data_IF_796155611947
#
_entry.id   IF_796155611947
#
_cell.length_a   1.000
_cell.length_b   1.000
_cell.length_c   1.000
_cell.angle_alpha   90.00
_cell.angle_beta   90.00
_cell.angle_gamma   90.00
#
_symmetry.space_group_name_H-M   'P 1'
#
loop_
_entity.id
_entity.type
_entity.pdbx_description
1 polymer ?
#
# COMPACT_ATOMS: atom_id res chain seq x y z
N UNK A 1 8.42 26.38 9.36
CA UNK A 1 8.03 25.81 10.35
C UNK A 1 6.84 25.32 11.14
N UNK A 2 6.04 26.70 10.69
CA UNK A 2 4.59 26.92 11.24
C UNK A 2 3.48 26.31 9.91
N UNK A 3 3.88 25.83 8.56
CA UNK A 3 2.87 25.78 7.68
C UNK A 3 3.36 24.27 7.44
N UNK A 4 4.00 23.46 7.50
CA UNK A 4 4.98 21.64 8.06
C UNK A 4 3.65 21.23 8.83
N UNK A 5 3.55 21.49 10.15
CA UNK A 5 3.06 21.45 11.13
C UNK A 5 1.08 21.30 10.78
N UNK A 6 1.22 22.10 10.14
CA UNK A 6 -0.56 22.58 9.77
C UNK A 6 -0.96 21.26 8.57
N UNK A 7 -0.02 21.14 7.44
CA UNK A 7 0.07 20.03 6.57
C UNK A 7 0.05 18.21 7.42
N UNK A 8 1.00 18.31 8.23
CA UNK A 8 0.77 17.18 9.13
C UNK A 8 -0.30 17.06 9.81
N UNK A 9 -1.08 17.84 10.23
CA UNK A 9 -2.53 17.54 10.82
C UNK A 9 -3.74 17.66 9.94
N UNK A 10 -3.01 17.69 8.68
CA UNK A 10 -4.08 17.42 7.51
C UNK A 10 -4.54 16.26 7.29
N UNK A 11 -3.76 15.51 7.22
CA UNK A 11 -3.11 14.27 6.45
C UNK A 11 -2.54 13.08 7.23
N UNK A 12 -2.48 13.34 8.72
CA UNK A 12 -2.25 12.47 9.46
C UNK A 12 -3.79 12.06 10.66
N UNK A 13 -3.71 11.02 11.15
CA UNK A 13 -4.64 10.55 12.11
C UNK A 13 -5.72 10.21 10.81
N UNK A 14 -7.13 9.79 11.90
CA UNK A 14 -8.49 9.80 11.02
C UNK A 14 -9.83 10.56 11.23
N UNK A 15 -10.70 10.35 10.45
CA UNK A 15 -12.00 10.92 10.31
C UNK A 15 -13.10 10.26 10.06
N UNK A 16 -14.46 10.75 10.71
CA UNK A 16 -15.12 10.01 10.16
C UNK A 16 -15.86 9.90 8.71
N UNK A 17 -16.32 9.01 8.80
CA UNK A 17 -16.52 8.53 7.17
C UNK A 17 -16.95 9.70 6.64
N UNK A 18 -16.80 9.77 5.12
CA UNK A 18 -17.55 11.47 4.12
C UNK A 18 -18.46 10.92 3.83
N UNK A 19 -19.59 11.26 3.63
CA UNK A 19 -21.26 10.75 2.73
C UNK A 19 -20.72 9.91 1.57
N UNK A 20 -19.88 10.85 0.23
CA UNK A 20 -19.70 10.36 -0.22
C UNK A 20 -18.80 8.95 -0.63
N UNK A 21 -18.45 8.42 0.31
CA UNK A 21 -17.30 7.00 0.65
C UNK A 21 -17.58 6.59 1.76
N UNK A 22 -19.64 6.87 2.15
CA UNK A 22 -20.42 5.85 2.92
C UNK A 22 -20.36 4.63 2.32
N UNK A 23 -20.66 3.33 3.30
CA UNK A 23 -21.36 2.19 2.27
C UNK A 23 -21.71 1.53 3.72
N UNK A 24 -22.37 -0.10 3.15
CA UNK A 24 -23.08 -0.78 4.41
C UNK A 24 -21.96 -1.57 5.42
N UNK A 25 -22.46 -0.66 6.50
CA UNK A 25 -21.52 -1.70 7.49
C UNK A 25 -21.69 -2.66 7.84
N UNK A 26 -23.05 -3.27 7.76
CA UNK A 26 -23.77 -4.38 8.10
C UNK A 26 -23.12 -5.84 7.54
N UNK A 27 -23.43 -5.22 6.17
CA UNK A 27 -22.73 -6.07 5.24
C UNK A 27 -20.96 -5.92 5.20
N UNK A 28 -20.34 -5.30 5.36
CA UNK A 28 -18.65 -5.33 5.80
C UNK A 28 -18.80 -6.17 6.83
N UNK A 29 -19.30 -6.16 8.08
CA UNK A 29 -19.39 -6.94 9.60
C UNK A 29 -19.84 -8.28 8.84
N UNK A 30 -20.91 -8.66 8.36
CA UNK A 30 -20.71 -10.20 7.92
C UNK A 30 -19.96 -10.72 7.23
N UNK A 31 -19.46 -9.76 6.17
CA UNK A 31 -18.30 -10.50 5.30
C UNK A 31 -16.44 -10.39 6.11
N UNK A 32 -16.54 -9.52 7.12
CA UNK A 32 -15.32 -9.60 8.12
C UNK A 32 -15.57 -11.04 8.80
N UNK A 33 -16.85 -11.61 9.54
CA UNK A 33 -17.04 -12.61 9.85
C UNK A 33 -16.78 -14.13 9.54
N UNK A 34 -17.16 -13.62 8.15
CA UNK A 34 -16.64 -14.91 7.55
C UNK A 34 -15.62 -15.27 6.35
N UNK A 35 -14.56 -14.02 6.36
CA UNK A 35 -13.33 -14.39 5.45
C UNK A 35 -12.29 -13.25 6.60
N UNK A 36 -12.69 -12.91 7.60
CA UNK A 36 -10.90 -12.29 8.67
C UNK A 36 -10.97 -13.32 9.83
N UNK A 37 -9.57 -13.98 9.52
CA UNK A 37 -9.29 -14.70 10.57
C UNK A 37 -9.64 -14.15 11.94
N UNK A 38 -9.82 -14.36 13.17
CA UNK A 38 -9.35 -13.87 14.23
C UNK A 38 -10.55 -12.35 14.15
N UNK A 39 -11.60 -12.32 13.55
CA UNK A 39 -12.11 -11.10 13.95
C UNK A 39 -13.17 -11.47 14.39
N UNK A 40 -13.50 -10.55 15.69
CA UNK A 40 -14.02 -10.06 16.71
C UNK A 40 -14.68 -8.60 17.10
N UNK A 41 -16.08 -8.85 16.79
CA UNK A 41 -16.86 -7.32 16.92
C UNK A 41 -16.59 -7.29 17.93
N UNK A 42 -17.42 -5.65 18.70
CA UNK A 42 -18.29 -4.89 17.75
C UNK A 42 -17.54 -4.06 16.67
N UNK A 43 -17.82 -3.50 15.61
CA UNK A 43 -16.58 -2.79 14.66
C UNK A 43 -16.79 -1.68 14.35
N UNK A 44 -16.00 -0.75 14.65
CA UNK A 44 -16.10 1.28 14.23
C UNK A 44 -15.53 0.79 13.01
N UNK A 45 -16.14 1.76 12.14
CA UNK A 45 -15.48 2.63 10.88
C UNK A 45 -14.81 4.05 11.14
N UNK A 46 -13.19 4.31 10.68
CA UNK A 46 -13.21 5.72 10.81
C UNK A 46 -12.08 5.80 9.39
N UNK A 47 -12.05 6.62 8.63
CA UNK A 47 -11.35 6.71 7.47
C UNK A 47 -10.30 7.56 7.68
N UNK A 48 -8.90 7.35 6.81
CA UNK A 48 -7.81 8.03 7.13
C UNK A 48 -7.94 9.35 6.76
N UNK A 49 -7.16 10.44 6.96
CA UNK A 49 -7.23 12.00 6.57
C UNK A 49 -6.42 11.36 4.92
N UNK A 50 -5.46 11.05 4.99
CA UNK A 50 -4.50 10.59 4.03
C UNK A 50 -5.62 9.49 2.71
N UNK A 51 -4.55 9.21 1.59
CA UNK A 51 -4.91 8.13 0.96
C UNK A 51 -5.78 8.48 -0.13
N UNK A 52 -5.86 9.72 -0.89
CA UNK A 52 -6.74 10.46 -1.69
C UNK A 52 -6.90 9.29 -2.96
N UNK A 53 -6.06 8.75 -3.37
CA UNK A 53 -6.07 7.78 -4.60
C UNK A 53 -6.92 6.69 -4.10
N UNK A 54 -6.87 5.88 -3.23
CA UNK A 54 -7.51 4.67 -2.55
C UNK A 54 -8.28 4.62 -1.42
N UNK A 55 -9.37 5.15 -1.07
CA UNK A 55 -9.67 5.69 0.51
C UNK A 55 -9.38 4.12 1.20
N UNK A 56 -8.53 4.87 2.64
CA UNK A 56 -8.70 3.78 3.63
C UNK A 56 -8.73 4.52 4.85
N UNK A 57 -9.32 3.16 5.11
CA UNK A 57 -10.16 3.25 6.27
C UNK A 57 -9.49 2.46 7.73
N UNK A 58 -9.65 2.69 8.55
CA UNK A 58 -9.22 2.06 9.69
C UNK A 58 -10.30 1.26 10.71
N UNK A 59 -10.22 0.14 10.88
CA UNK A 59 -11.51 -1.05 11.09
C UNK A 59 -10.68 -1.38 12.39
N UNK A 60 -11.75 -0.71 13.68
CA UNK A 60 -11.07 -0.88 15.42
C UNK A 60 -12.22 -1.53 15.73
N UNK A 61 -11.82 -2.83 16.13
CA UNK A 61 -12.90 -3.92 17.50
C UNK A 61 -11.77 -3.70 18.80
N UNK A 62 -13.09 -4.21 19.88
CA UNK A 62 -11.89 -4.23 20.93
C UNK A 62 -10.90 -4.78 21.18
N UNK A 63 -10.31 -5.53 20.61
CA UNK A 63 -9.28 -6.42 20.79
C UNK A 63 -8.16 -6.46 19.58
N UNK A 64 -8.76 -5.62 18.64
CA UNK A 64 -7.80 -5.65 17.07
C UNK A 64 -7.75 -4.44 16.34
N UNK A 65 -7.48 -4.00 16.04
CA UNK A 65 -7.22 -2.76 14.81
C UNK A 65 -6.80 -3.63 13.11
N UNK A 66 -7.59 -2.93 12.40
CA UNK A 66 -7.39 -3.29 10.72
C UNK A 66 -7.12 -2.13 9.88
N UNK A 67 -6.45 -2.02 8.94
CA UNK A 67 -7.04 -1.30 7.52
C UNK A 67 -7.52 -2.13 6.63
N UNK A 68 -8.40 -1.22 6.12
CA UNK A 68 -9.01 -1.75 4.75
C UNK A 68 -8.39 -0.24 3.86
N UNK A 69 -8.54 -1.36 2.29
CA UNK A 69 -8.39 0.03 1.40
C UNK A 69 -9.21 -0.31 0.54
N UNK A 70 -9.51 0.00 -0.33
CA UNK A 70 -10.87 -0.25 -1.32
C UNK A 70 -10.39 1.04 -2.60
N UNK A 71 -11.34 0.29 -4.10
CA UNK A 71 -11.63 1.56 -4.76
C UNK A 71 -12.15 2.60 -4.57
N UNK A 72 -11.93 3.71 -5.12
CA UNK A 72 -12.78 5.14 -4.86
C UNK A 72 -14.44 4.04 -5.75
N UNK A 73 -15.56 4.84 -5.27
CA UNK A 73 -16.63 4.57 -6.47
C UNK A 73 -16.23 5.73 -7.50
N UNK A 74 -17.35 4.62 -8.67
CA UNK A 74 -17.32 5.53 -9.80
C UNK A 74 -16.84 5.11 -10.47
N UNK A 75 -16.59 5.83 -12.22
CA UNK A 75 -16.04 5.39 -13.36
C UNK A 75 -14.20 5.94 -13.66
N UNK A 76 -13.52 4.55 -13.47
CA UNK A 76 -12.24 4.63 -13.02
C UNK A 76 -11.65 4.34 -14.24
N UNK A 77 -10.36 4.61 -14.51
CA UNK A 77 -9.80 4.25 -15.98
C UNK A 77 -9.37 3.23 -15.44
N UNK A 78 -9.15 1.88 -16.52
CA UNK A 78 -8.76 0.93 -16.46
C UNK A 78 -7.14 1.00 -16.04
N UNK A 79 -7.11 -0.04 -15.30
CA UNK A 79 -5.85 -0.26 -14.12
C UNK A 79 -5.35 0.65 -13.19
N UNK A 80 -6.52 2.04 -13.20
CA UNK A 80 -6.20 2.57 -11.88
C UNK A 80 -6.33 1.98 -11.00
N UNK A 81 -5.98 2.72 -9.42
CA UNK A 81 -6.84 2.37 -8.07
C UNK A 81 -7.04 0.46 -7.75
N UNK A 82 -5.80 -0.49 -8.87
CA UNK A 82 -5.56 -1.81 -8.29
C UNK A 82 -5.48 -2.21 -7.44
N UNK A 83 -6.20 -2.50 -6.47
CA UNK A 83 -6.25 -2.59 -5.42
C UNK A 83 -6.22 -4.26 -4.92
N UNK A 84 -6.36 -4.84 -6.07
CA UNK A 84 -6.12 -5.98 -6.14
C UNK A 84 -4.95 -6.80 -6.73
N UNK A 85 -4.47 -5.70 -6.82
CA UNK A 85 -3.12 -5.83 -7.32
C UNK A 85 -1.81 -5.53 -6.31
N UNK A 86 -2.38 -4.38 -5.58
CA UNK A 86 -1.46 -4.19 -4.20
C UNK A 86 -1.54 -5.30 -3.15
N UNK A 87 -3.05 -5.84 -2.69
CA UNK A 87 -3.14 -7.25 -2.44
C UNK A 87 -2.42 -8.40 -2.25
N UNK A 88 -2.26 -8.76 -3.36
CA UNK A 88 -1.60 -9.87 -4.31
C UNK A 88 -0.17 -9.65 -4.31
N UNK A 89 0.40 -8.44 -4.01
CA UNK A 89 2.15 -8.37 -3.81
C UNK A 89 2.36 -8.06 -2.34
N UNK A 90 1.57 -7.87 -1.67
CA UNK A 90 1.61 -8.08 0.13
C UNK A 90 1.44 -9.20 0.53
N UNK A 91 0.53 -9.78 -0.13
CA UNK A 91 0.09 -11.42 -0.19
C UNK A 91 1.45 -12.44 -0.63
N UNK A 92 1.95 -11.66 -1.01
CA UNK A 92 3.25 -12.74 -2.12
C UNK A 92 4.51 -12.22 -0.56
N UNK A 93 4.98 -10.82 -0.29
CA UNK A 93 5.73 -10.48 0.29
C UNK A 93 5.73 -10.94 1.87
N UNK A 94 4.58 -10.77 2.57
CA UNK A 94 4.56 -11.30 3.45
C UNK A 94 5.10 -12.55 4.27
N UNK A 95 4.80 -13.57 3.74
CA UNK A 95 5.48 -15.00 4.31
C UNK A 95 6.90 -15.02 3.95
N UNK A 96 7.76 -13.85 3.10
CA UNK A 96 9.18 -13.78 2.66
C UNK A 96 9.75 -13.16 4.36
N UNK A 97 8.80 -12.73 5.06
CA UNK A 97 9.17 -11.61 6.04
C UNK A 97 9.60 -10.46 5.91
N UNK A 98 9.01 -10.04 4.43
CA UNK A 98 9.65 -8.83 3.87
C UNK A 98 7.88 -7.65 4.98
N UNK A 99 8.54 -6.51 5.74
CA UNK A 99 8.04 -5.54 6.38
C UNK A 99 6.98 -4.86 5.41
N UNK A 100 6.30 -5.81 5.15
CA UNK A 100 4.43 -5.70 4.62
C UNK A 100 3.91 -5.66 6.20
N UNK A 101 2.23 -5.40 5.70
CA UNK A 101 1.24 -5.15 6.82
C UNK A 101 1.31 -6.78 6.20
N UNK A 102 0.31 -7.93 7.50
CA UNK A 102 -0.32 -8.98 7.61
C UNK A 102 -1.78 -8.90 6.33
N UNK A 103 -1.63 -9.73 5.14
CA UNK A 103 -2.79 -9.60 4.72
C UNK A 103 -3.78 -10.32 4.95
N UNK A 104 -5.40 -10.22 4.93
CA UNK A 104 -5.81 -11.11 5.89
C UNK A 104 -6.76 -11.64 4.08
N UNK A 105 -7.56 -10.84 3.97
CA UNK A 105 -8.72 -11.18 2.93
C UNK A 105 -8.78 -10.25 2.00
N UNK A 106 -9.23 -10.39 0.47
CA UNK A 106 -9.88 -9.19 -0.40
C UNK A 106 -11.10 -9.92 -1.16
N UNK A 107 -11.73 -9.02 -0.84
CA UNK A 107 -13.12 -8.86 -1.41
C UNK A 107 -12.97 -8.08 -2.78
N UNK A 108 -13.82 -9.16 -3.76
CA UNK A 108 -14.13 -8.87 -5.07
C UNK A 108 -15.95 -8.72 -5.58
N UNK A 109 -16.47 -8.98 -4.14
CA UNK A 109 -17.85 -8.84 -4.27
C UNK A 109 -17.93 -7.81 -4.27
N UNK A 110 -18.57 -6.78 -4.96
CA UNK A 110 -18.95 -5.67 -5.34
C UNK A 110 -20.35 -5.33 -4.68
N UNK A 111 -21.42 -6.63 -4.07
CA UNK A 111 -22.53 -6.20 -3.73
C UNK A 111 -22.37 -6.01 -2.29
N UNK A 112 -21.03 -6.52 -1.23
CA UNK A 112 -20.58 -6.21 -0.14
C UNK A 112 -20.54 -4.22 0.58
N UNK A 113 -19.57 -3.64 -0.47
CA UNK A 113 -19.54 -2.13 0.08
C UNK A 113 -19.60 -1.59 -1.00
N UNK A 114 -19.75 -1.64 -2.34
CA UNK A 114 -19.94 -0.76 -3.69
C UNK A 114 -19.14 -1.30 -4.84
N UNK A 115 -17.79 -1.67 -4.05
CA UNK A 115 -16.40 -1.82 -4.57
C UNK A 115 -15.40 -2.43 -3.50
N UNK A 116 -14.48 -3.03 -4.82
CA UNK A 116 -13.57 -3.99 -4.79
C UNK A 116 -12.31 -3.55 -3.50
N UNK A 117 -12.32 -3.60 -2.63
CA UNK A 117 -11.53 -4.00 -1.56
C UNK A 117 -10.95 -5.24 -0.81
N UNK A 118 -9.33 -4.85 -0.15
CA UNK A 118 -8.91 -5.77 0.80
C UNK A 118 -8.55 -5.44 2.30
N UNK A 119 -8.22 -5.85 3.27
CA UNK A 119 -8.41 -6.17 4.51
C UNK A 119 -7.06 -6.57 5.04
N UNK A 120 -6.10 -6.14 6.09
CA UNK A 120 -4.83 -5.91 6.27
C UNK A 120 -4.74 -5.31 8.08
N UNK A 121 -3.63 -6.06 8.41
CA UNK A 121 -3.55 -5.63 9.73
C UNK A 121 -2.97 -4.01 9.59
N UNK A 122 -3.31 -3.33 10.89
CA UNK A 122 -2.80 -2.05 11.63
C UNK A 122 -1.52 -2.13 11.98
N UNK A 123 -0.76 -1.28 11.25
CA UNK A 123 0.67 -1.22 11.75
C UNK A 123 0.93 -0.06 12.56
N UNK A 124 1.26 0.13 13.38
CA UNK A 124 1.22 1.39 14.44
C UNK A 124 3.27 1.84 14.14
N UNK A 125 2.79 3.04 13.95
CA UNK A 125 4.19 4.00 13.91
C UNK A 125 4.22 4.84 13.67
N UNK A 126 5.40 5.85 13.48
CA UNK A 126 5.36 7.07 12.98
C UNK A 126 5.41 7.52 11.56
N UNK A 127 4.66 8.75 11.19
CA UNK A 127 5.18 9.24 9.73
C UNK A 127 5.88 9.64 9.61
N UNK A 128 7.16 9.66 9.25
CA UNK A 128 8.54 10.76 8.89
C UNK A 128 8.15 11.67 7.53
N UNK A 129 7.70 13.14 7.41
CA UNK A 129 6.82 13.61 6.60
C UNK A 129 7.88 14.20 6.00
N UNK A 130 9.09 14.78 6.89
CA UNK A 130 10.25 15.37 6.84
C UNK A 130 11.18 14.52 5.88
N UNK A 131 11.75 14.61 4.88
CA UNK A 131 12.90 13.80 4.26
C UNK A 131 14.29 14.13 5.28
N UNK A 132 14.30 15.62 5.76
CA UNK A 132 15.30 16.03 6.57
C UNK A 132 15.44 15.39 7.89
N UNK A 133 14.31 15.00 8.37
CA UNK A 133 14.33 14.39 9.60
C UNK A 133 14.64 15.60 10.88
N UNK A 134 14.02 16.45 11.39
CA UNK A 134 14.39 17.59 11.93
C UNK A 134 14.16 17.13 13.34
N UNK A 135 15.26 17.25 14.33
CA UNK A 135 15.03 17.58 15.95
C UNK A 135 15.30 16.20 16.22
N UNK A 136 16.44 15.10 15.34
CA UNK A 136 16.50 13.85 15.38
C UNK A 136 18.24 14.27 15.63
N UNK A 137 18.99 13.25 15.63
CA UNK A 137 20.44 12.66 15.86
C UNK A 137 20.91 12.60 15.10
N UNK A 138 22.15 12.72 14.23
CA UNK A 138 22.61 12.20 13.36
C UNK A 138 22.80 10.57 13.10
N UNK A 139 23.12 10.31 14.20
CA UNK A 139 22.97 8.56 14.36
C UNK A 139 21.73 7.89 13.89
N UNK A 140 20.51 8.88 14.48
CA UNK A 140 19.25 8.05 14.26
C UNK A 140 18.90 8.27 12.66
N UNK A 141 19.30 9.66 12.23
CA UNK A 141 19.14 9.88 10.72
C UNK A 141 19.60 8.50 10.02
N UNK A 142 20.70 8.45 10.36
CA UNK A 142 21.64 7.47 9.24
C UNK A 142 21.27 5.98 9.63
N UNK A 143 20.65 5.81 10.58
CA UNK A 143 20.26 4.41 10.80
C UNK A 143 18.65 4.41 10.29
N UNK A 144 18.06 5.35 10.21
CA UNK A 144 16.56 5.19 9.64
C UNK A 144 17.12 5.47 7.52
N UNK A 145 17.82 6.41 7.42
CA UNK A 145 18.75 6.16 5.67
C UNK A 145 19.04 4.75 5.77
N UNK A 146 19.80 4.40 6.18
CA UNK A 146 20.43 2.82 5.91
C UNK A 146 19.40 1.65 6.37
N UNK A 147 18.55 1.63 7.12
CA UNK A 147 17.38 0.83 7.38
C UNK A 147 16.51 0.85 5.87
N UNK A 148 15.86 2.27 5.90
CA UNK A 148 15.48 2.69 4.07
C UNK A 148 16.12 1.85 2.93
N UNK A 149 17.28 2.36 2.51
CA UNK A 149 18.05 1.57 1.86
C UNK A 149 18.24 -0.08 1.70
N UNK A 150 18.33 -0.49 2.77
CA UNK A 150 18.29 -1.88 3.61
C UNK A 150 16.79 -2.47 2.67
N UNK A 151 15.35 -1.85 3.33
CA UNK A 151 14.69 -2.09 2.77
C UNK A 151 14.34 -2.49 1.18
N UNK A 152 14.52 -1.30 0.48
CA UNK A 152 14.52 -1.11 -0.70
C UNK A 152 15.38 -1.82 -1.39
N UNK A 153 16.65 -2.25 -1.01
CA UNK A 153 17.36 -3.70 -1.60
C UNK A 153 16.93 -4.86 -1.50
N UNK A 154 16.48 -5.18 -0.33
CA UNK A 154 15.79 -6.65 -0.27
C UNK A 154 14.48 -6.57 -0.89
N UNK A 155 14.01 -5.44 -1.38
CA UNK A 155 12.76 -5.87 -2.12
C UNK A 155 13.43 -6.02 -3.78
N UNK A 156 14.43 -5.43 -4.36
CA UNK A 156 15.08 -5.92 -5.49
C UNK A 156 15.57 -6.94 -5.60
N UNK A 157 15.64 -7.73 -4.51
CA UNK A 157 16.47 -9.14 -4.18
C UNK A 157 15.45 -10.39 -4.35
N UNK A 158 14.41 -10.03 -4.14
CA UNK A 158 13.00 -10.77 -3.95
C UNK A 158 12.88 -11.61 -5.26
N UNK A 159 12.74 -12.92 -4.95
CA UNK A 159 12.87 -13.71 -6.38
C UNK A 159 11.14 -13.62 -6.72
N UNK A 160 10.79 -12.40 -7.15
CA UNK A 160 9.68 -12.41 -7.91
C UNK A 160 8.92 -13.26 -8.53
N UNK A 161 9.21 -14.49 -9.22
CA UNK A 161 8.66 -15.38 -10.01
C UNK A 161 8.72 -16.80 -8.62
N UNK A 162 9.17 -17.10 -7.77
CA UNK A 162 8.88 -17.83 -6.69
C UNK A 162 7.98 -17.23 -5.85
N UNK A 163 8.02 -16.05 -5.81
CA UNK A 163 6.59 -15.43 -4.96
C UNK A 163 5.68 -15.26 -5.74
N UNK A 164 5.30 -16.18 -6.85
CA UNK A 164 3.87 -16.67 -7.77
C UNK A 164 3.45 -14.67 -7.98
N UNK A 165 4.27 -13.76 -8.73
CA UNK A 165 4.12 -12.33 -8.85
C UNK A 165 4.47 -12.35 -10.61
N UNK A 166 4.90 -13.59 -11.07
CA UNK A 166 4.93 -13.97 -12.86
C UNK A 166 3.80 -12.77 -13.62
N UNK A 167 2.35 -12.79 -13.05
CA UNK A 167 1.19 -12.18 -13.76
C UNK A 167 1.57 -10.51 -14.05
N UNK A 168 2.26 -10.02 -13.03
CA UNK A 168 2.11 -8.62 -12.31
C UNK A 168 3.76 -7.89 -13.21
N UNK A 169 4.49 -8.88 -13.36
CA UNK A 169 5.67 -8.78 -14.26
C UNK A 169 5.48 -8.30 -15.87
N UNK A 170 4.89 -9.98 -16.74
CA UNK A 170 4.97 -9.29 -18.02
C UNK A 170 4.25 -8.22 -18.43
N UNK A 171 3.58 -7.31 -17.94
CA UNK A 171 3.29 -6.38 -18.33
C UNK A 171 4.43 -5.64 -18.79
N UNK A 172 5.45 -5.47 -17.63
CA UNK A 172 6.74 -4.65 -17.79
C UNK A 172 7.51 -5.10 -18.73
N UNK A 173 7.81 -6.56 -19.17
CA UNK A 173 8.23 -6.59 -20.26
C UNK A 173 8.34 -6.81 -21.42
N UNK A 174 6.80 -6.82 -21.59
CA UNK A 174 6.23 -6.06 -23.16
C UNK A 174 6.63 -4.93 -22.97
N UNK A 175 6.39 -3.63 -21.94
CA UNK A 175 6.58 -2.56 -22.88
C UNK A 175 7.99 -2.41 -23.24
N UNK A 176 9.27 -3.67 -22.16
CA UNK A 176 10.95 -3.63 -22.77
C UNK A 176 10.52 -3.66 -23.88
N UNK A 177 9.96 -4.86 -24.13
CA UNK A 177 10.23 -5.45 -25.74
C UNK A 177 9.82 -4.46 -26.72
N UNK A 178 8.58 -3.81 -26.69
CA UNK A 178 8.23 -2.58 -27.58
C UNK A 178 8.62 -1.76 -28.00
N UNK A 179 9.83 -1.27 -26.53
CA UNK A 179 10.49 -0.15 -26.53
C UNK A 179 12.27 -0.67 -27.33
N UNK A 180 12.38 -1.53 -26.78
CA UNK A 180 13.32 -1.93 -27.78
C UNK A 180 13.50 -2.38 -29.32
N UNK A 181 12.12 -2.73 -30.23
CA UNK A 181 12.07 -3.00 -31.30
C UNK A 181 11.85 -1.39 -32.24
N UNK A 182 12.06 0.12 -31.37
CA UNK A 182 11.86 1.09 -32.04
C UNK A 182 13.02 1.62 -31.65
N UNK A 183 13.87 2.41 -33.41
CA UNK A 183 14.92 2.87 -33.30
C UNK A 183 14.87 3.66 -32.30
N UNK A 184 15.89 3.68 -31.58
CA UNK A 184 16.80 4.76 -30.92
C UNK A 184 17.57 4.45 -29.82
N UNK A 185 18.98 4.51 -29.73
CA UNK A 185 20.07 4.11 -29.09
C UNK A 185 20.27 4.59 -27.82
N UNK A 186 19.78 5.78 -27.20
CA UNK A 186 19.91 6.87 -26.92
C UNK A 186 19.57 5.91 -25.06
N UNK A 187 18.17 5.74 -25.09
CA UNK A 187 17.87 5.21 -23.62
C UNK A 187 18.84 4.17 -23.16
N UNK A 188 19.06 3.24 -24.22
CA UNK A 188 19.64 2.16 -23.26
C UNK A 188 21.07 2.65 -22.61
N UNK A 189 21.69 3.82 -23.18
CA UNK A 189 22.92 4.60 -22.59
C UNK A 189 22.62 5.32 -21.73
N UNK A 190 21.43 5.66 -21.12
CA UNK A 190 21.65 6.36 -20.19
C UNK A 190 20.91 5.52 -18.78
N UNK A 191 20.38 4.40 -19.19
CA UNK A 191 20.46 2.89 -18.38
C UNK A 191 21.29 2.54 -17.85
N UNK A 192 22.31 2.07 -18.74
CA UNK A 192 23.80 1.71 -18.73
C UNK A 192 24.54 2.17 -17.00
N UNK A 193 24.24 3.56 -17.53
CA UNK A 193 24.99 4.75 -15.98
C UNK A 193 24.01 4.44 -14.90
N UNK A 194 22.82 3.75 -14.59
CA UNK A 194 22.39 3.33 -13.43
C UNK A 194 22.65 1.83 -12.84
N UNK A 195 23.49 1.09 -13.65
CA UNK A 195 24.02 0.11 -13.55
C UNK A 195 25.57 0.11 -12.82
N UNK A 196 26.07 1.05 -12.15
CA UNK A 196 27.20 1.00 -11.69
C UNK A 196 27.08 1.46 -10.59
N UNK A 197 26.30 0.84 -9.38
CA UNK A 197 26.41 0.20 -8.45
C UNK A 197 26.73 -0.99 -7.79
N UNK A 198 27.27 -1.86 -8.34
CA UNK A 198 27.17 -3.20 -7.55
C UNK A 198 28.60 -3.35 -7.48
N UNK A 199 29.66 -3.14 -6.81
CA UNK A 199 30.51 -3.14 -5.94
C UNK A 199 30.80 -3.10 -4.31
#
# INVERSE_FOLDING_TARGET
>A
MVEDEKDQELFTGTKDVVDTHKFDEAKLITWMEANVEGYEGPLTVRQFKGGQSNPTYQLITPYKQYVMRRKPPGKLLPSAHAVDREFRVISALYPLGYPVAKPYSLCEDTDVIGTIFYVMDMLEGGILWDGTLPGMEPSERHAIYEAKVKTFADLHNVDWRAAGLEGLVKKVITLRARYIGGRNNMLLQKLSKFQIWTH
#
